data_IF_860152522485
#
_entry.id   IF_860152522485
#
_cell.length_a   1.000
_cell.length_b   1.000
_cell.length_c   1.000
_cell.angle_alpha   90.00
_cell.angle_beta   90.00
_cell.angle_gamma   90.00
#
_symmetry.space_group_name_H-M   'P 1'
#
loop_
_entity.id
_entity.type
_entity.pdbx_description
1 polymer ?
#
# COMPACT_ATOMS: atom_id res chain seq x y z
N UNK A 1 -17.78 19.44 -23.66
CA UNK A 1 -18.80 19.62 -25.02
C UNK A 1 -17.67 18.44 -25.38
N UNK A 2 -18.33 17.48 -26.06
CA UNK A 2 -18.45 16.65 -27.47
C UNK A 2 -18.39 17.02 -29.06
N UNK A 3 -17.55 17.51 -29.07
CA UNK A 3 -17.54 18.75 -30.56
C UNK A 3 -16.63 18.55 -31.54
N UNK A 4 -15.99 16.61 -31.69
CA UNK A 4 -15.38 16.49 -32.27
C UNK A 4 -15.75 15.15 -33.16
N UNK A 5 -16.12 14.77 -33.89
CA UNK A 5 -16.47 13.91 -34.58
C UNK A 5 -15.26 12.65 -34.98
N UNK A 6 -14.42 12.94 -33.98
CA UNK A 6 -12.94 11.99 -34.48
C UNK A 6 -12.86 10.86 -33.35
N UNK A 7 -12.98 9.94 -34.11
CA UNK A 7 -12.38 8.57 -33.25
C UNK A 7 -11.33 8.43 -32.29
N UNK A 8 -9.88 9.61 -33.09
CA UNK A 8 -9.10 10.26 -31.98
C UNK A 8 -9.32 10.52 -30.63
N UNK A 9 -10.49 11.00 -30.21
CA UNK A 9 -11.47 11.72 -29.03
C UNK A 9 -11.46 10.26 -28.39
N UNK A 10 -12.12 9.43 -28.60
CA UNK A 10 -12.24 8.07 -28.12
C UNK A 10 -11.28 7.15 -27.82
N UNK A 11 -10.38 7.15 -28.91
CA UNK A 11 -9.02 6.36 -28.57
C UNK A 11 -7.78 7.19 -27.48
N UNK A 12 -8.37 8.11 -27.55
CA UNK A 12 -7.37 9.27 -26.05
C UNK A 12 -8.14 8.94 -24.82
N UNK A 13 -9.49 9.02 -24.77
CA UNK A 13 -10.34 9.01 -23.36
C UNK A 13 -9.77 7.38 -23.08
N UNK A 14 -9.68 6.39 -23.78
CA UNK A 14 -9.32 4.78 -23.26
C UNK A 14 -7.96 4.95 -23.05
N UNK A 15 -6.97 5.54 -23.51
CA UNK A 15 -5.69 5.56 -23.20
C UNK A 15 -5.42 6.11 -21.67
N UNK A 16 -5.93 6.91 -21.55
CA UNK A 16 -6.23 7.60 -20.25
C UNK A 16 -6.94 7.16 -19.32
N UNK A 17 -8.06 6.08 -19.42
CA UNK A 17 -8.68 5.44 -18.66
C UNK A 17 -7.80 4.18 -18.40
N UNK A 18 -7.29 3.52 -19.64
CA UNK A 18 -6.31 2.66 -18.94
C UNK A 18 -4.82 2.35 -18.18
N UNK A 19 -4.66 4.34 -18.05
CA UNK A 19 -3.67 4.63 -16.90
C UNK A 19 -4.28 4.89 -15.60
N UNK A 20 -5.31 5.16 -15.88
CA UNK A 20 -5.92 5.66 -14.36
C UNK A 20 -6.09 4.19 -13.65
N UNK A 21 -6.63 3.18 -14.46
CA UNK A 21 -6.25 1.91 -13.83
C UNK A 21 -5.10 0.99 -13.27
N UNK A 22 -4.16 1.82 -13.74
CA UNK A 22 -2.88 0.99 -13.45
C UNK A 22 -2.71 1.68 -12.70
N UNK A 23 -2.68 3.22 -12.33
CA UNK A 23 -2.26 3.86 -11.14
C UNK A 23 -3.14 3.06 -10.13
N UNK A 24 -4.18 3.52 -9.61
CA UNK A 24 -5.01 2.60 -9.03
C UNK A 24 -5.10 1.48 -8.57
N UNK A 25 -4.31 0.42 -9.35
CA UNK A 25 -3.92 -1.29 -9.04
C UNK A 25 -2.80 -0.96 -8.30
N UNK A 26 -1.79 0.04 -8.71
CA UNK A 26 -0.43 0.08 -7.80
C UNK A 26 -0.69 0.87 -6.52
N UNK A 27 -1.50 1.76 -6.27
CA UNK A 27 -2.25 2.66 -5.31
C UNK A 27 -2.40 1.40 -4.13
N UNK A 28 -2.99 0.61 -4.73
CA UNK A 28 -3.84 -0.89 -3.67
C UNK A 28 -3.15 -1.49 -3.51
N UNK A 29 -1.77 -1.88 -4.24
CA UNK A 29 -1.10 -2.90 -4.59
C UNK A 29 0.15 -2.36 -3.23
N UNK A 30 0.05 -0.69 -3.07
CA UNK A 30 1.12 -0.85 -2.13
C UNK A 30 0.29 -0.28 -0.61
N UNK A 31 -1.18 0.09 -0.43
CA UNK A 31 -1.61 0.29 0.61
C UNK A 31 -2.49 -0.86 1.71
N UNK A 32 -2.30 -1.92 0.73
CA UNK A 32 -3.07 -3.32 1.48
C UNK A 32 -1.68 -3.27 2.16
N UNK A 33 -0.94 -4.07 1.82
CA UNK A 33 0.78 -4.24 2.78
C UNK A 33 0.72 -3.94 3.67
N UNK A 34 1.11 -2.26 3.37
CA UNK A 34 1.24 -1.12 4.43
C UNK A 34 0.16 -1.40 5.61
N UNK A 35 -0.57 -1.08 5.05
CA UNK A 35 -1.93 -1.01 6.82
C UNK A 35 -1.63 -2.06 7.05
N UNK A 36 -1.90 -3.17 6.79
CA UNK A 36 -1.78 -4.86 7.27
C UNK A 36 -0.78 -4.47 7.92
N UNK A 37 0.84 -4.01 7.86
CA UNK A 37 1.93 -4.46 8.57
C UNK A 37 1.81 -3.18 9.97
N UNK A 38 1.51 -2.08 9.58
CA UNK A 38 0.75 -1.36 10.91
C UNK A 38 -0.38 -2.17 11.81
N UNK A 39 -1.26 -3.08 11.47
CA UNK A 39 -2.11 -3.75 12.58
C UNK A 39 -1.68 -4.57 12.68
N UNK A 40 -0.53 -5.48 12.14
CA UNK A 40 0.33 -6.63 12.84
C UNK A 40 0.85 -6.46 14.00
N UNK A 41 1.55 -4.69 13.86
CA UNK A 41 2.87 -4.55 14.67
C UNK A 41 1.89 -4.34 16.24
N UNK A 42 0.73 -3.31 16.12
CA UNK A 42 -0.28 -3.17 16.75
C UNK A 42 -0.60 -4.26 17.82
N UNK A 43 -1.15 -5.57 16.57
CA UNK A 43 -1.87 -6.49 17.33
C UNK A 43 -0.81 -7.19 18.34
N UNK A 44 0.15 -7.36 17.69
CA UNK A 44 1.25 -8.21 18.28
C UNK A 44 1.89 -7.36 20.00
N UNK A 45 2.38 -6.03 19.65
CA UNK A 45 2.13 -5.14 21.10
C UNK A 45 1.00 -5.09 21.88
N UNK A 46 -0.29 -5.08 21.87
CA UNK A 46 -1.35 -5.47 22.23
C UNK A 46 -1.46 -7.24 22.70
N UNK A 47 -1.79 -8.10 22.14
CA UNK A 47 -1.09 -9.47 22.84
C UNK A 47 -0.19 -9.97 23.35
N UNK A 48 1.16 -9.39 23.85
CA UNK A 48 2.08 -9.38 24.78
C UNK A 48 1.57 -8.37 26.11
N UNK A 49 0.87 -7.25 25.93
CA UNK A 49 0.22 -6.98 27.44
C UNK A 49 1.62 -5.56 27.40
N UNK A 50 2.00 -5.02 26.34
CA UNK A 50 2.91 -3.84 26.30
C UNK A 50 2.16 -2.54 26.79
N UNK A 51 2.76 -1.63 26.98
CA UNK A 51 2.25 0.20 26.57
C UNK A 51 2.70 0.11 25.47
N UNK A 52 1.45 0.45 24.88
CA UNK A 52 1.31 1.04 23.51
C UNK A 52 2.54 2.14 22.70
N UNK A 53 3.06 1.49 21.97
CA UNK A 53 4.38 2.47 21.84
C UNK A 53 3.59 3.76 21.03
N UNK A 54 2.18 3.67 20.64
CA UNK A 54 1.88 4.77 19.54
C UNK A 54 0.68 4.83 20.19
N UNK A 55 -0.40 6.12 20.12
CA UNK A 55 -1.41 6.45 20.69
C UNK A 55 -2.69 6.17 19.71
N UNK A 56 -4.11 5.54 19.77
CA UNK A 56 -4.86 5.47 18.55
C UNK A 56 -5.01 6.52 17.99
N UNK A 57 -4.94 7.99 18.05
CA UNK A 57 -5.16 9.05 17.82
C UNK A 57 -3.93 9.48 16.81
N UNK A 58 -2.51 9.14 16.84
CA UNK A 58 -1.17 9.01 16.40
C UNK A 58 -1.23 8.31 15.07
N UNK A 59 -1.70 6.85 15.16
CA UNK A 59 -1.82 5.40 14.07
C UNK A 59 -2.90 6.26 13.02
N UNK A 60 -4.33 7.04 14.13
CA UNK A 60 -4.71 7.13 12.99
C UNK A 60 -4.40 8.68 11.94
N UNK A 61 -3.66 9.48 12.64
CA UNK A 61 -3.07 10.63 11.68
C UNK A 61 -2.07 10.14 10.89
N UNK A 62 -1.39 9.06 10.98
CA UNK A 62 0.06 8.57 10.68
C UNK A 62 -0.80 7.53 9.07
N UNK A 63 -1.77 7.24 9.25
CA UNK A 63 -2.36 6.22 8.14
C UNK A 63 -3.20 7.48 7.27
N UNK A 64 -4.16 8.63 7.71
CA UNK A 64 -4.30 9.56 6.62
C UNK A 64 -3.29 10.42 6.28
N UNK A 65 -1.87 10.90 6.79
CA UNK A 65 -1.00 11.61 6.03
C UNK A 65 -0.40 10.12 4.76
N UNK A 66 -0.36 9.00 5.39
CA UNK A 66 0.63 8.17 4.17
C UNK A 66 -0.41 7.89 3.34
N UNK A 67 -1.81 7.62 3.52
CA UNK A 67 -2.52 6.97 2.50
C UNK A 67 -2.90 8.68 1.28
N UNK A 68 -3.47 9.46 2.46
CA UNK A 68 -3.35 10.63 0.97
C UNK A 68 -1.41 11.08 0.30
N UNK A 69 -1.02 10.89 0.84
CA UNK A 69 0.72 11.02 0.26
C UNK A 69 0.98 10.23 -1.22
N UNK A 70 0.43 8.83 -0.50
CA UNK A 70 1.04 7.93 -1.48
C UNK A 70 0.24 7.65 -2.38
N UNK A 71 -1.35 8.15 -2.45
CA UNK A 71 -2.74 7.99 -3.03
C UNK A 71 -2.48 8.97 -4.60
N UNK A 72 -2.04 10.34 -3.70
CA UNK A 72 -1.79 11.79 -4.47
C UNK A 72 -0.34 10.91 -5.79
N UNK A 73 0.60 10.50 -5.05
CA UNK A 73 1.89 10.38 -5.40
C UNK A 73 1.91 9.00 -6.32
N UNK A 74 0.89 8.07 -6.63
CA UNK A 74 0.75 6.89 -7.28
C UNK A 74 -0.43 7.01 -8.40
N UNK A 75 -1.58 8.12 -8.00
CA UNK A 75 -2.46 8.94 -8.63
C UNK A 75 -1.80 9.26 -10.35
N UNK A 76 -0.71 10.42 -10.04
CA UNK A 76 -0.47 11.21 -10.71
C UNK A 76 0.74 10.36 -11.52
N UNK A 77 1.15 9.52 -11.69
CA UNK A 77 2.26 8.53 -12.16
C UNK A 77 2.12 8.52 -13.58
N UNK A 78 3.00 8.80 -14.72
CA UNK A 78 2.94 9.56 -15.93
C UNK A 78 2.82 8.07 -16.29
N UNK A 79 1.28 8.24 -17.83
CA UNK A 79 1.44 7.10 -18.63
C UNK A 79 2.88 5.98 -19.15
N UNK A 80 2.45 4.80 -18.91
CA UNK A 80 3.63 4.03 -19.58
C UNK A 80 3.14 4.44 -20.88
N UNK A 81 4.45 4.53 -21.78
CA UNK A 81 5.04 4.79 -23.11
C UNK A 81 4.04 3.56 -24.22
N UNK A 82 4.12 2.87 -23.83
CA UNK A 82 3.48 1.51 -24.59
C UNK A 82 1.97 0.75 -23.79
N UNK A 83 1.56 1.71 -22.80
CA UNK A 83 -0.01 1.33 -22.46
C UNK A 83 -1.23 1.06 -23.28
N UNK A 84 -1.03 1.87 -24.77
CA UNK A 84 -1.92 1.26 -26.10
C UNK A 84 -1.36 -0.23 -26.68
N UNK A 85 -0.39 -0.88 -26.59
CA UNK A 85 0.69 -1.39 -27.40
C UNK A 85 0.51 -3.11 -27.16
N UNK A 86 -0.22 -2.62 -25.69
CA UNK A 86 -0.96 -3.84 -24.60
C UNK A 86 -2.04 -4.74 -25.03
N UNK A 87 -2.26 -5.91 -25.60
CA UNK A 87 -3.79 -6.39 -25.69
C UNK A 87 -4.81 -6.09 -24.02
N UNK A 88 -6.06 -5.84 -24.79
CA UNK A 88 -6.69 -5.52 -23.37
C UNK A 88 -6.53 -6.92 -22.33
N UNK A 89 -6.80 -6.04 -21.28
CA UNK A 89 -7.17 -6.77 -20.06
C UNK A 89 -8.02 -8.12 -19.78
N UNK A 90 -7.51 -9.40 -19.96
CA UNK A 90 -8.63 -10.34 -19.69
C UNK A 90 -9.52 -10.14 -18.14
N UNK A 91 -10.44 -10.36 -18.58
CA UNK A 91 -11.50 -10.03 -17.11
C UNK A 91 -11.43 -10.85 -15.71
N UNK A 92 -10.87 -11.51 -15.72
CA UNK A 92 -10.22 -12.83 -15.01
C UNK A 92 -8.44 -12.85 -14.20
N UNK A 93 -8.13 -11.47 -14.65
CA UNK A 93 -6.52 -11.26 -13.93
C UNK A 93 -6.58 -10.59 -12.56
N UNK A 94 -6.55 -11.00 -11.16
CA UNK A 94 -6.58 -10.83 -10.47
C UNK A 94 -5.43 -9.47 -9.72
N UNK A 95 -6.23 -8.76 -9.13
CA UNK A 95 -5.69 -7.11 -9.10
C UNK A 95 -4.55 -6.99 -8.20
N UNK A 96 -4.00 -7.95 -7.53
CA UNK A 96 -3.26 -8.22 -6.69
C UNK A 96 -2.37 -9.71 -7.42
N UNK A 97 -1.08 -9.25 -7.68
CA UNK A 97 0.36 -9.99 -7.87
C UNK A 97 0.23 -10.81 -6.79
N UNK A 98 0.64 -12.14 -7.16
CA UNK A 98 1.47 -13.23 -6.07
C UNK A 98 2.44 -12.71 -5.51
N UNK A 99 3.17 -12.06 -6.11
CA UNK A 99 4.40 -11.40 -5.64
C UNK A 99 4.38 -10.59 -4.67
N UNK A 100 3.51 -9.89 -4.18
CA UNK A 100 2.49 -8.98 -3.34
C UNK A 100 2.04 -9.98 -1.99
N UNK A 101 1.89 -11.22 -1.98
CA UNK A 101 1.39 -11.85 -0.88
C UNK A 101 2.70 -12.46 -0.53
N UNK A 102 3.26 -12.98 -1.19
CA UNK A 102 5.06 -13.30 -1.11
C UNK A 102 5.95 -12.62 0.00
N UNK A 103 5.75 -11.76 -0.67
CA UNK A 103 6.87 -10.03 -0.15
C UNK A 103 6.29 -9.93 1.25
N UNK A 104 5.23 -9.48 1.44
CA UNK A 104 4.11 -9.17 2.90
C UNK A 104 3.99 -10.76 3.71
N UNK A 105 3.98 -11.68 3.24
CA UNK A 105 4.11 -12.57 4.29
C UNK A 105 5.99 -12.97 4.55
N UNK A 106 6.63 -12.75 3.59
CA UNK A 106 8.01 -12.95 3.81
C UNK A 106 8.78 -11.83 5.11
N UNK A 107 8.30 -10.55 4.66
CA UNK A 107 8.85 -9.41 5.27
C UNK A 107 8.05 -9.11 6.68
N UNK A 108 7.09 -9.57 6.55
CA UNK A 108 6.21 -9.24 8.00
C UNK A 108 7.24 -10.11 9.19
N UNK A 109 7.24 -11.73 9.17
CA UNK A 109 7.81 -12.03 10.32
C UNK A 109 9.35 -11.60 11.10
N UNK A 110 9.88 -10.75 9.38
CA UNK A 110 11.76 -10.51 10.01
C UNK A 110 10.95 -9.49 10.41
N UNK A 111 10.02 -8.11 10.48
CA UNK A 111 10.05 -7.02 10.96
C UNK A 111 9.19 -7.16 12.33
N UNK A 112 8.40 -8.13 12.63
CA UNK A 112 7.84 -8.47 13.86
C UNK A 112 9.05 -8.90 14.97
N UNK A 113 10.32 -9.88 14.14
CA UNK A 113 11.47 -10.02 15.11
C UNK A 113 12.04 -9.34 15.46
N UNK A 114 11.98 -8.58 14.65
CA UNK A 114 13.27 -7.13 14.87
C UNK A 114 13.08 -6.11 15.52
N UNK A 115 11.24 -6.00 16.25
CA UNK A 115 10.67 -5.66 16.90
C UNK A 115 10.68 -6.51 18.32
N UNK A 116 10.86 -7.70 18.44
CA UNK A 116 11.04 -8.49 19.41
C UNK A 116 12.41 -8.42 20.20
N UNK A 117 13.67 -8.35 18.85
CA UNK A 117 15.20 -8.20 19.42
C UNK A 117 15.13 -6.90 20.19
N UNK A 118 14.84 -5.50 19.44
CA UNK A 118 14.78 -4.43 20.14
C UNK A 118 13.98 -3.68 21.69
N UNK A 119 13.01 -4.59 21.50
CA UNK A 119 12.19 -4.47 22.96
C UNK A 119 12.78 -5.08 24.53
N UNK A 120 13.56 -6.51 24.05
CA UNK A 120 13.56 -7.47 24.66
C UNK A 120 14.88 -6.32 25.89
N UNK A 121 16.05 -5.94 25.15
CA UNK A 121 16.75 -5.00 26.31
C UNK A 121 16.14 -3.98 27.12
N UNK A 122 14.58 -3.12 26.78
CA UNK A 122 13.90 -2.71 27.73
C UNK A 122 13.86 -3.08 28.86
N UNK A 123 12.98 -4.70 28.72
CA UNK A 123 12.34 -5.05 30.19
C UNK A 123 13.06 -5.15 31.19
N UNK A 124 14.78 -5.33 30.49
CA UNK A 124 16.25 -6.00 31.57
C UNK A 124 16.14 -4.78 32.30
N UNK A 125 16.34 -3.50 31.64
CA UNK A 125 16.57 -1.82 31.96
C UNK A 125 15.45 -1.89 33.03
N UNK A 126 14.01 -1.84 32.85
CA UNK A 126 13.41 -1.46 33.65
C UNK A 126 12.84 -2.19 35.29
N UNK A 127 13.22 -3.36 34.89
CA UNK A 127 13.13 -4.17 36.27
C UNK A 127 14.12 -4.36 37.16
N UNK A 128 15.24 -2.95 37.18
CA UNK A 128 16.08 -2.42 38.71
C UNK A 128 16.54 -1.11 38.75
N UNK A 129 15.16 -0.45 38.70
CA UNK A 129 14.70 1.02 39.28
C UNK A 129 13.58 1.20 40.15
#
# INVERSE_FOLDING_TARGET
MLADDNFASIASAVREGRTVYDNIKKVISWTLPTNAGEAMIIIVALLLGMTLPITPIQILWINLITAITLGIALAFEPTEENTMRHPPRPRGEPLLGGELVCGTYCWYPSCVFAVYMAFIPMRLTGATA
#
